data_IF_718745216510
#
_entry.id   IF_718745216510
#
_cell.length_a   1.000
_cell.length_b   1.000
_cell.length_c   1.000
_cell.angle_alpha   90.00
_cell.angle_beta   90.00
_cell.angle_gamma   90.00
#
_symmetry.space_group_name_H-M   'P 1'
#
loop_
_entity.id
_entity.type
_entity.pdbx_description
1 polymer ?
#
# COMPACT_ATOMS: atom_id res chain seq x y z
N UNK A 1 29.52 12.40 9.29
CA UNK A 1 28.17 12.31 9.95
C UNK A 1 27.60 13.45 9.39
N UNK A 2 27.53 13.68 8.08
CA UNK A 2 27.06 15.27 7.74
C UNK A 2 25.63 14.21 6.98
N UNK A 3 25.34 12.93 6.85
CA UNK A 3 23.92 12.68 5.85
C UNK A 3 22.98 12.92 6.61
N UNK A 4 23.15 12.98 7.95
CA UNK A 4 21.71 13.15 8.76
C UNK A 4 20.75 14.14 8.88
N UNK A 5 21.15 15.20 8.43
CA UNK A 5 21.12 16.86 8.71
C UNK A 5 20.22 16.94 7.69
N UNK A 6 19.89 16.50 6.33
CA UNK A 6 19.35 16.39 4.97
C UNK A 6 17.62 16.89 5.65
N UNK A 7 16.83 16.99 5.51
CA UNK A 7 15.31 16.93 5.62
C UNK A 7 14.60 15.69 5.40
N UNK A 8 14.81 15.12 3.71
CA UNK A 8 14.94 14.28 3.12
C UNK A 8 15.33 12.70 3.79
N UNK A 9 16.98 13.11 4.69
CA UNK A 9 17.27 11.84 4.99
C UNK A 9 16.91 11.53 6.35
N UNK A 10 16.70 12.86 6.76
CA UNK A 10 15.92 12.35 8.55
C UNK A 10 14.81 11.71 8.45
N UNK A 11 13.69 12.36 6.99
CA UNK A 11 12.26 11.46 6.95
C UNK A 11 12.63 10.22 6.63
N UNK A 12 13.54 9.81 5.72
CA UNK A 12 13.34 8.37 5.23
C UNK A 12 13.82 7.79 6.50
N UNK A 13 14.83 8.09 7.74
CA UNK A 13 15.47 7.20 8.50
C UNK A 13 14.16 7.14 9.39
N UNK A 14 13.67 8.56 9.78
CA UNK A 14 12.48 7.71 10.81
C UNK A 14 11.34 6.79 10.17
N UNK A 15 11.20 7.13 8.49
CA UNK A 15 10.18 6.33 8.28
C UNK A 15 10.18 4.90 8.71
N UNK A 16 11.71 4.45 8.49
CA UNK A 16 12.18 3.10 8.50
C UNK A 16 12.62 2.97 9.75
N UNK A 17 12.70 3.58 10.71
CA UNK A 17 13.00 3.36 12.53
C UNK A 17 11.22 3.18 13.13
N UNK A 18 10.20 4.34 12.45
CA UNK A 18 9.35 4.12 12.53
C UNK A 18 8.04 2.55 12.30
N UNK A 19 8.68 2.10 11.13
CA UNK A 19 8.29 0.59 10.65
C UNK A 19 8.86 -0.67 11.06
N UNK A 20 10.12 -0.42 11.85
CA UNK A 20 10.71 -1.71 12.36
C UNK A 20 10.18 -1.50 13.89
N UNK A 21 9.92 -0.07 14.84
CA UNK A 21 9.89 -0.25 15.67
C UNK A 21 8.23 -1.23 15.96
N UNK A 22 7.32 -0.90 15.10
CA UNK A 22 6.03 -1.31 14.74
C UNK A 22 5.91 -2.99 14.12
N UNK A 23 6.40 -3.23 13.23
CA UNK A 23 6.76 -4.80 13.16
C UNK A 23 7.48 -5.55 14.05
N UNK A 24 8.00 -5.19 15.23
CA UNK A 24 8.61 -5.27 16.30
C UNK A 24 8.16 -5.71 17.48
N UNK A 25 6.26 -4.91 17.10
CA UNK A 25 5.58 -4.94 18.42
C UNK A 25 5.60 -3.80 19.49
N UNK A 26 6.85 -2.82 19.29
CA UNK A 26 7.60 -1.63 20.41
C UNK A 26 6.34 -0.46 20.42
N UNK A 27 5.87 -0.63 19.22
CA UNK A 27 4.40 0.51 19.36
C UNK A 27 3.53 0.58 18.73
N UNK A 28 2.57 0.73 18.89
CA UNK A 28 1.01 0.87 18.38
C UNK A 28 0.72 1.23 17.20
N UNK A 29 -0.81 0.67 16.72
CA UNK A 29 -0.83 1.48 14.74
C UNK A 29 -0.78 2.97 15.08
N UNK A 30 -1.80 3.09 16.25
CA UNK A 30 -1.96 4.79 16.84
C UNK A 30 -0.33 6.15 16.81
N UNK A 31 0.26 5.20 17.33
CA UNK A 31 1.79 5.63 17.97
C UNK A 31 2.72 5.77 16.17
N UNK A 32 2.60 4.57 15.66
CA UNK A 32 3.37 4.58 14.29
C UNK A 32 2.77 5.87 13.52
N UNK A 33 1.24 6.20 13.57
CA UNK A 33 0.60 7.58 12.77
C UNK A 33 1.06 8.38 12.99
N UNK A 34 0.94 9.07 14.50
CA UNK A 34 1.94 9.83 14.96
C UNK A 34 3.28 10.19 14.20
N UNK A 35 4.09 9.13 14.66
CA UNK A 35 5.35 9.40 14.05
C UNK A 35 5.81 9.28 12.65
N UNK A 36 4.60 8.81 11.90
CA UNK A 36 4.30 8.84 10.34
C UNK A 36 4.25 10.21 9.88
N UNK A 37 3.27 11.20 10.67
CA UNK A 37 2.30 12.25 10.42
C UNK A 37 4.01 13.17 10.82
N UNK A 38 4.42 13.32 12.23
CA UNK A 38 6.08 13.72 12.04
C UNK A 38 6.96 13.78 11.12
N UNK A 39 7.28 12.63 10.77
CA UNK A 39 8.12 12.17 9.69
C UNK A 39 8.16 13.20 8.59
N UNK A 40 6.71 13.19 8.18
CA UNK A 40 6.34 13.68 6.70
C UNK A 40 5.89 15.16 6.80
N UNK A 41 5.90 15.74 8.21
CA UNK A 41 6.11 17.14 8.26
C UNK A 41 7.43 17.95 8.00
N UNK A 42 8.77 17.18 7.97
CA UNK A 42 9.96 17.15 7.50
C UNK A 42 10.17 18.02 6.63
N UNK A 43 9.29 17.18 5.58
CA UNK A 43 9.49 17.76 4.25
C UNK A 43 7.76 18.60 4.03
N UNK A 44 6.84 17.94 4.33
CA UNK A 44 5.49 18.99 4.16
C UNK A 44 5.32 19.40 5.37
N UNK A 45 5.49 20.96 5.67
CA UNK A 45 5.02 20.87 7.16
C UNK A 45 3.86 21.60 7.36
N UNK A 46 3.05 21.90 6.18
CA UNK A 46 1.66 21.86 6.61
C UNK A 46 0.69 20.98 6.07
N UNK A 47 1.55 19.59 6.53
CA UNK A 47 0.67 18.26 6.34
C UNK A 47 -0.23 18.54 7.88
N UNK A 48 -1.48 18.24 7.20
CA UNK A 48 -2.54 18.27 8.79
C UNK A 48 -3.03 16.42 9.31
N UNK A 49 -2.32 16.26 8.68
CA UNK A 49 -2.74 14.59 8.81
C UNK A 49 -3.89 13.88 7.84
N UNK A 50 -4.54 14.57 7.06
CA UNK A 50 -5.59 13.75 6.45
C UNK A 50 -5.86 14.15 4.72
N UNK A 51 -5.12 15.03 4.62
CA UNK A 51 -5.78 16.07 3.56
C UNK A 51 -4.52 15.83 2.55
N UNK A 52 -4.69 15.17 1.50
CA UNK A 52 -3.44 14.98 0.11
C UNK A 52 -2.88 16.77 -0.45
N UNK A 53 -2.28 17.67 -0.26
CA UNK A 53 -1.74 18.91 -0.24
C UNK A 53 -1.30 18.64 -1.91
N UNK A 54 -2.26 19.84 -2.48
CA UNK A 54 -1.00 19.97 -3.95
C UNK A 54 0.06 19.99 -4.02
N UNK A 55 0.70 19.58 -4.72
CA UNK A 55 1.98 19.33 -4.86
C UNK A 55 2.70 18.19 -5.87
N UNK A 56 3.90 17.79 -5.45
CA UNK A 56 4.53 16.57 -6.31
C UNK A 56 5.13 15.89 -4.81
N UNK A 57 4.59 14.27 -4.68
CA UNK A 57 5.15 13.88 -3.57
C UNK A 57 6.30 13.27 -4.30
N UNK A 58 7.39 12.93 -3.32
CA UNK A 58 8.07 11.91 -3.32
C UNK A 58 7.88 10.31 -3.34
N UNK A 59 8.10 9.39 -4.16
CA UNK A 59 8.18 7.86 -3.68
C UNK A 59 8.22 7.80 -2.02
N UNK A 60 8.96 8.32 -1.24
CA UNK A 60 9.11 7.89 0.33
C UNK A 60 7.71 8.99 1.01
N UNK A 61 7.70 9.90 0.61
CA UNK A 61 6.50 10.70 0.87
C UNK A 61 4.99 10.05 0.71
N UNK A 62 4.93 9.55 -0.34
CA UNK A 62 3.59 8.03 -0.75
C UNK A 62 3.81 7.10 -0.24
N UNK A 63 4.76 6.69 -0.14
CA UNK A 63 4.88 5.33 1.17
C UNK A 63 4.63 6.07 2.91
N UNK A 64 5.16 7.02 3.20
CA UNK A 64 4.48 7.66 4.35
C UNK A 64 2.75 7.92 4.40
N UNK A 65 2.43 8.17 3.63
CA UNK A 65 1.00 8.34 3.21
C UNK A 65 0.35 7.50 3.27
N UNK A 66 0.43 6.31 2.62
CA UNK A 66 -0.06 4.71 2.36
C UNK A 66 0.39 3.80 3.77
N UNK A 67 1.30 4.16 4.36
CA UNK A 67 1.67 3.72 6.03
C UNK A 67 0.73 4.59 7.07
N UNK A 68 0.40 6.24 7.36
CA UNK A 68 -0.61 6.02 7.80
C UNK A 68 -1.97 5.63 7.47
N UNK A 69 -2.49 5.89 6.17
CA UNK A 69 -3.93 4.99 6.13
C UNK A 69 -4.22 4.03 6.41
N UNK A 70 -2.62 2.92 5.83
CA UNK A 70 -2.36 1.59 6.99
C UNK A 70 -2.87 1.48 8.62
N UNK A 71 -2.39 2.54 8.55
CA UNK A 71 -2.12 3.03 10.41
C UNK A 71 -3.76 3.04 11.00
N UNK A 72 -4.72 3.23 10.07
CA UNK A 72 -5.73 3.57 10.53
C UNK A 72 -6.78 2.25 10.33
N UNK A 73 -6.68 1.72 9.10
CA UNK A 73 -7.11 0.10 8.55
C UNK A 73 -6.73 -0.85 9.48
N UNK A 74 -5.38 -0.94 10.00
CA UNK A 74 -4.65 -1.41 11.82
C UNK A 74 -6.05 -1.30 13.09
N UNK A 75 -6.55 0.26 12.80
CA UNK A 75 -7.24 0.14 14.34
C UNK A 75 -8.98 -0.16 13.64
N UNK A 76 -8.97 -0.72 13.00
CA UNK A 76 -10.62 -0.64 12.27
C UNK A 76 -10.83 0.33 11.97
N UNK A 77 -10.52 1.77 11.61
CA UNK A 77 -10.76 2.97 11.37
C UNK A 77 -10.95 2.85 9.96
N UNK A 78 -11.60 2.14 8.97
CA UNK A 78 -12.04 1.88 7.45
C UNK A 78 -12.52 3.16 6.87
N UNK A 79 -13.34 3.76 7.68
CA UNK A 79 -13.19 5.12 6.39
C UNK A 79 -12.30 6.26 6.11
N UNK A 80 -11.38 6.56 7.48
CA UNK A 80 -10.43 6.99 7.71
C UNK A 80 -9.38 6.95 6.30
N UNK A 81 -9.28 5.59 6.69
CA UNK A 81 -8.20 4.86 5.69
C UNK A 81 -8.72 5.27 4.09
N UNK A 82 -9.90 4.80 3.55
CA UNK A 82 -10.69 4.77 3.06
C UNK A 82 -10.16 6.25 2.23
N UNK A 83 -10.62 7.17 2.70
CA UNK A 83 -10.50 8.94 2.27
C UNK A 83 -9.22 9.44 2.06
N UNK A 84 -8.31 8.78 2.60
CA UNK A 84 -6.54 9.23 2.65
C UNK A 84 -6.57 8.51 1.21
N UNK A 85 -6.52 6.90 0.77
CA UNK A 85 -6.45 6.08 0.15
C UNK A 85 -7.10 6.34 -1.25
N UNK A 86 -7.74 7.20 -1.75
CA UNK A 86 -8.89 7.38 -2.38
C UNK A 86 -8.21 9.31 -3.03
N UNK A 87 -8.00 9.77 -2.06
CA UNK A 87 -7.10 10.92 -2.27
C UNK A 87 -5.81 10.75 -2.87
N UNK A 88 -4.99 9.95 -2.39
CA UNK A 88 -3.59 9.41 -3.24
C UNK A 88 -4.13 8.52 -4.55
N UNK A 89 -5.25 7.95 -4.74
CA UNK A 89 -5.61 7.25 -6.26
C UNK A 89 -5.76 8.29 -6.89
N UNK A 90 -6.74 9.57 -6.58
CA UNK A 90 -6.93 10.91 -7.41
C UNK A 90 -5.83 11.31 -7.61
N UNK A 91 -4.59 11.70 -6.73
CA UNK A 91 -3.42 12.25 -7.26
C UNK A 91 -2.45 11.13 -8.11
N UNK A 92 -2.29 9.92 -7.90
CA UNK A 92 -1.44 9.28 -8.92
C UNK A 92 -2.40 9.24 -10.43
N UNK A 93 -3.29 9.68 -10.56
CA UNK A 93 -4.44 9.98 -11.85
C UNK A 93 -4.24 11.11 -12.61
N UNK A 94 -4.17 12.40 -11.54
CA UNK A 94 -3.60 13.73 -12.26
C UNK A 94 -2.37 13.89 -12.52
N UNK A 95 -1.47 13.20 -11.97
CA UNK A 95 -0.06 13.76 -11.83
C UNK A 95 1.03 12.97 -12.82
N UNK A 96 1.69 13.65 -13.44
CA UNK A 96 2.34 13.47 -14.18
C UNK A 96 3.93 12.46 -13.71
N UNK A 97 3.85 11.28 -14.13
CA UNK A 97 4.93 10.39 -13.37
C UNK A 97 5.45 9.61 -14.72
N UNK A 98 6.59 8.84 -13.98
CA UNK A 98 6.83 7.83 -15.11
C UNK A 98 6.31 6.40 -15.08
N UNK A 99 5.83 5.91 -16.04
CA UNK A 99 4.78 4.70 -15.83
C UNK A 99 5.13 3.72 -14.90
N UNK A 100 7.13 3.32 -15.02
CA UNK A 100 7.60 2.22 -14.28
C UNK A 100 7.08 2.85 -12.40
N UNK A 101 7.63 4.24 -12.24
CA UNK A 101 7.64 4.75 -10.53
C UNK A 101 5.99 5.04 -10.57
N UNK A 102 5.20 5.13 -11.46
CA UNK A 102 3.63 5.07 -11.50
C UNK A 102 3.26 3.62 -10.70
N UNK A 103 3.93 2.57 -11.89
CA UNK A 103 3.14 1.14 -11.04
C UNK A 103 3.83 0.79 -10.14
N UNK A 104 4.95 1.37 -9.61
CA UNK A 104 5.50 0.68 -8.17
C UNK A 104 4.98 1.63 -7.30
N UNK A 105 4.26 2.89 -7.48
CA UNK A 105 4.12 3.74 -5.93
C UNK A 105 2.64 3.54 -6.31
N UNK A 106 1.89 3.71 -7.17
CA UNK A 106 0.28 3.36 -7.24
C UNK A 106 0.01 1.63 -6.66
N UNK A 107 0.81 1.12 -7.34
CA UNK A 107 0.49 -0.83 -7.08
C UNK A 107 0.41 -0.62 -5.76
N UNK A 108 1.54 0.06 -4.57
CA UNK A 108 1.36 -0.57 -3.52
C UNK A 108 0.21 -0.23 -2.86
N UNK A 109 -0.21 1.59 -3.34
CA UNK A 109 -1.53 2.25 -2.97
C UNK A 109 -3.09 1.71 -3.29
N UNK A 110 -2.59 0.77 -4.10
CA UNK A 110 -3.94 0.07 -4.74
C UNK A 110 -4.08 -1.27 -4.04
N UNK A 111 -3.12 -1.65 -3.71
CA UNK A 111 -2.95 -3.26 -2.82
C UNK A 111 -3.53 -2.82 -1.50
N UNK A 112 -3.38 -1.65 -1.15
CA UNK A 112 -3.29 -1.68 0.27
C UNK A 112 -5.43 -0.98 0.13
N UNK A 113 -5.48 -0.19 -0.48
CA UNK A 113 -6.97 0.18 -0.59
C UNK A 113 -7.66 -1.01 -1.22
N UNK A 114 -7.75 -2.06 -2.17
CA UNK A 114 -7.98 -3.28 -1.95
C UNK A 114 -8.39 -3.93 -0.79
N UNK A 115 -6.86 -4.31 0.04
CA UNK A 115 -7.48 -4.67 1.27
C UNK A 115 -8.31 -4.34 2.15
N UNK A 116 -8.21 -2.56 2.56
CA UNK A 116 -9.21 -2.16 3.22
C UNK A 116 -10.84 -2.21 2.67
N UNK A 117 -10.87 -2.05 1.22
CA UNK A 117 -11.98 -2.45 0.90
C UNK A 117 -12.96 -4.15 1.30
N UNK A 118 -12.16 -4.66 1.09
CA UNK A 118 -12.34 -5.84 1.52
C UNK A 118 -12.13 -6.01 3.20
N UNK A 119 -12.29 -5.75 3.84
CA UNK A 119 -12.20 -5.68 5.06
C UNK A 119 -13.39 -4.84 6.01
N UNK A 120 -13.77 -3.56 5.13
CA UNK A 120 -14.42 -2.68 5.27
C UNK A 120 -16.13 -3.50 4.87
N UNK A 121 -15.75 -4.42 3.91
CA UNK A 121 -17.11 -5.02 2.74
C UNK A 121 -17.52 -4.92 1.87
N UNK A 122 -16.88 -4.33 1.14
CA UNK A 122 -16.62 -3.94 -0.32
C UNK A 122 -15.80 -4.73 -1.23
N UNK A 123 -16.15 -5.65 -0.99
CA UNK A 123 -15.22 -7.04 -1.85
C UNK A 123 -15.47 -6.90 -3.26
N UNK A 124 -16.58 -6.73 -3.59
CA UNK A 124 -16.72 -6.65 -5.06
C UNK A 124 -15.66 -5.66 -5.83
N UNK A 125 -15.64 -4.28 -5.03
CA UNK A 125 -14.48 -3.15 -5.29
C UNK A 125 -12.91 -3.55 -5.51
N UNK A 126 -13.05 -4.20 -4.54
CA UNK A 126 -11.17 -5.18 -4.29
C UNK A 126 -11.39 -6.13 -5.23
N UNK A 127 -11.84 -6.49 -5.56
CA UNK A 127 -11.18 -7.31 -6.68
C UNK A 127 -11.14 -6.93 -8.05
N UNK A 128 -12.10 -6.14 -8.26
CA UNK A 128 -11.51 -5.53 -9.35
C UNK A 128 -10.49 -5.13 -9.28
N UNK A 129 -10.48 -3.87 -8.68
CA UNK A 129 -8.57 -3.68 -8.36
C UNK A 129 -7.40 -4.35 -8.49
N UNK A 130 -7.93 -5.58 -7.58
CA UNK A 130 -6.62 -6.75 -7.65
C UNK A 130 -6.56 -7.19 -9.15
N UNK A 131 -7.45 -7.23 -9.60
CA UNK A 131 -7.26 -7.97 -11.22
C UNK A 131 -7.18 -6.83 -11.98
N UNK A 132 -7.72 -6.15 -11.88
CA UNK A 132 -6.71 -5.01 -13.17
C UNK A 132 -4.89 -4.54 -12.31
N UNK A 133 -4.74 -4.82 -11.37
CA UNK A 133 -3.52 -4.69 -10.72
C UNK A 133 -2.60 -5.86 -11.11
N UNK A 134 -3.24 -7.21 -11.29
CA UNK A 134 -2.43 -8.33 -11.29
C UNK A 134 -1.94 -8.18 -13.06
N UNK A 135 -2.78 -7.84 -13.86
CA UNK A 135 -2.91 -7.78 -14.99
C UNK A 135 -1.92 -6.42 -15.49
N UNK A 136 -1.84 -5.56 -14.84
CA UNK A 136 -0.59 -4.52 -14.89
C UNK A 136 0.62 -5.07 -14.74
N UNK A 137 0.81 -5.57 -13.57
CA UNK A 137 1.97 -6.24 -13.07
C UNK A 137 2.51 -7.48 -14.28
N UNK A 138 1.83 -8.28 -14.36
CA UNK A 138 2.12 -8.89 -15.52
C UNK A 138 2.64 -8.34 -17.18
N UNK A 139 2.16 -7.13 -17.41
CA UNK A 139 2.32 -6.48 -18.13
C UNK A 139 3.93 -5.66 -18.33
N UNK A 140 4.38 -5.63 -16.96
CA UNK A 140 5.44 -4.92 -16.56
C UNK A 140 6.75 -5.68 -15.85
N UNK A 141 6.55 -6.99 -15.92
CA UNK A 141 7.52 -8.20 -15.47
C UNK A 141 7.94 -8.23 -14.03
N UNK A 142 6.51 -7.83 -13.04
CA UNK A 142 6.53 -7.48 -11.71
C UNK A 142 6.04 -9.22 -11.04
N UNK A 143 6.81 -9.80 -11.39
CA UNK A 143 6.58 -10.98 -10.73
C UNK A 143 6.07 -10.99 -8.96
N UNK A 144 7.52 -10.35 -8.39
CA UNK A 144 7.09 -10.16 -7.28
C UNK A 144 6.01 -9.58 -6.25
N UNK A 145 5.19 -8.98 -7.48
CA UNK A 145 3.92 -8.42 -6.87
C UNK A 145 2.74 -9.38 -6.95
N UNK A 146 2.79 -9.97 -8.36
CA UNK A 146 1.71 -10.69 -9.11
C UNK A 146 1.24 -11.53 -8.45
N UNK A 147 1.95 -12.29 -7.61
CA UNK A 147 1.59 -13.15 -6.73
C UNK A 147 0.88 -13.07 -5.36
N UNK A 148 0.51 -11.69 -4.90
CA UNK A 148 0.04 -11.36 -3.82
C UNK A 148 -1.14 -10.81 -4.18
N UNK A 149 -1.14 -10.32 -5.23
CA UNK A 149 -2.73 -9.84 -6.05
C UNK A 149 -3.38 -11.17 -6.39
N UNK A 150 -2.74 -11.97 -7.25
CA UNK A 150 -3.60 -12.95 -7.15
C UNK A 150 -4.27 -13.86 -6.08
N UNK A 151 -2.86 -13.68 -4.73
CA UNK A 151 -3.66 -14.78 -3.68
C UNK A 151 -4.68 -13.43 -2.99
N UNK A 152 -4.82 -12.32 -3.16
CA UNK A 152 -5.61 -11.41 -2.49
C UNK A 152 -7.35 -11.49 -3.23
N UNK A 153 -7.06 -11.99 -4.91
CA UNK A 153 -7.89 -12.34 -5.51
C UNK A 153 -8.91 -13.48 -5.51
N UNK A 154 -7.97 -14.37 -4.88
CA UNK A 154 -8.25 -16.39 -4.65
C UNK A 154 -9.40 -15.66 -3.17
N UNK A 155 -8.63 -15.02 -2.29
CA UNK A 155 -9.10 -14.89 -1.09
C UNK A 155 -10.49 -13.87 -0.87
N UNK A 156 -10.64 -13.36 -1.78
CA UNK A 156 -11.79 -12.42 -2.25
C UNK A 156 -12.90 -13.28 -2.95
N UNK A 157 -12.94 -14.00 -3.89
CA UNK A 157 -13.62 -15.03 -4.39
C UNK A 157 -14.07 -16.11 -3.22
N UNK A 158 -13.37 -16.35 -2.58
CA UNK A 158 -13.79 -17.49 -1.61
C UNK A 158 -14.86 -16.54 -0.35
N UNK A 159 -14.89 -15.56 -0.21
CA UNK A 159 -15.19 -14.66 0.90
C UNK A 159 -16.47 -14.40 0.03
N UNK A 160 -16.81 -13.88 -1.26
CA UNK A 160 -17.72 -14.66 -1.93
C UNK A 160 -18.68 -15.32 -2.36
N UNK A 161 -17.81 -16.36 -1.66
CA UNK A 161 -18.95 -18.01 -2.03
C UNK A 161 -18.53 -18.39 -3.51
N UNK A 162 -17.91 -18.27 -4.43
CA UNK A 162 -17.51 -18.28 -5.81
C UNK A 162 -16.96 -19.72 -5.92
N UNK A 163 -16.71 -20.34 -6.88
CA UNK A 163 -16.35 -21.63 -7.53
C UNK A 163 -15.46 -22.07 -6.99
N UNK A 164 -15.20 -23.04 -6.17
CA UNK A 164 -13.74 -23.62 -4.88
C UNK A 164 -12.59 -23.90 -6.06
N UNK A 165 -12.89 -24.59 -7.10
CA UNK A 165 -11.71 -24.90 -8.01
C UNK A 165 -11.15 -23.71 -8.62
N UNK A 166 -11.57 -22.63 -9.25
CA UNK A 166 -11.06 -21.12 -9.58
C UNK A 166 -10.61 -20.57 -8.63
N UNK A 167 -11.36 -20.59 -7.17
CA UNK A 167 -10.06 -20.09 -6.93
C UNK A 167 -8.62 -20.59 -5.92
N UNK A 168 -8.92 -22.17 -5.88
CA UNK A 168 -7.59 -23.37 -6.03
C UNK A 168 -6.63 -22.98 -7.41
N UNK A 169 -7.13 -22.62 -8.32
CA UNK A 169 -6.40 -21.93 -9.41
C UNK A 169 -5.76 -21.10 -9.03
N UNK A 170 -6.18 -19.72 -8.68
CA UNK A 170 -5.57 -18.43 -8.40
C UNK A 170 -4.49 -18.82 -7.32
N UNK A 171 -4.69 -19.14 -6.35
CA UNK A 171 -3.96 -19.63 -5.16
C UNK A 171 -2.47 -20.36 -5.74
N UNK A 172 -3.07 -21.74 -6.86
CA UNK A 172 -1.53 -22.32 -7.18
C UNK A 172 -1.03 -21.54 -8.09
N UNK A 173 -1.64 -20.53 -8.98
CA UNK A 173 -0.85 -19.46 -9.79
C UNK A 173 0.11 -18.81 -8.56
N UNK A 174 -0.33 -18.46 -7.22
CA UNK A 174 0.28 -17.09 -6.55
C UNK A 174 1.52 -18.03 -6.25
N UNK A 175 1.29 -19.35 -5.63
CA UNK A 175 2.18 -20.02 -4.80
C UNK A 175 3.57 -20.51 -5.88
N UNK A 176 3.04 -20.70 -7.33
CA UNK A 176 4.22 -20.94 -8.31
C UNK A 176 4.92 -20.04 -8.82
N UNK A 177 4.59 -18.26 -8.40
CA UNK A 177 5.18 -17.14 -8.69
C UNK A 177 5.86 -17.14 -7.67
N UNK A 178 5.56 -17.03 -6.42
CA UNK A 178 6.13 -16.85 -5.28
C UNK A 178 7.29 -17.83 -4.77
N UNK A 179 7.35 -19.09 -5.34
CA UNK A 179 8.05 -19.73 -5.29
C UNK A 179 9.49 -20.18 -6.59
N UNK A 180 9.34 -18.98 -7.66
CA UNK A 180 10.04 -18.86 -8.93
C UNK A 180 10.47 -17.72 -8.34
N UNK A 181 10.35 -16.42 -7.84
CA UNK A 181 10.57 -15.70 -7.34
C UNK A 181 11.65 -15.66 -5.90
N UNK A 182 11.43 -17.17 -5.21
CA UNK A 182 12.26 -16.94 -4.21
C UNK A 182 11.63 -16.35 -2.57
N UNK A 183 10.12 -16.29 -2.85
CA UNK A 183 9.73 -15.55 -1.58
C UNK A 183 8.81 -16.86 -1.14
N UNK A 184 8.70 -18.02 -1.14
CA UNK A 184 8.53 -19.22 -0.39
C UNK A 184 8.97 -19.40 1.10
N UNK A 185 8.57 -19.31 1.82
CA UNK A 185 9.32 -19.78 3.42
C UNK A 185 8.43 -20.07 4.36
#
# INVERSE_FOLDING_TARGET
MHLCNHKVNRQAVMRMRVLCRYNLGEISAKEKRVKLNEALRFTIPYWDGKNIPKGVFTRTECGIVCNIAVSYMQEENYQEALDIMRQMQKYFETTRMNEEEKCVSEGLLLSNLAQCLGRSGETEEALEIEEKEAKRYMKHDMAGRLYGSLYHIAYGMEIQHMDEEVCKEKLVQAYCIADFVGDVR
#
